data_IF_999352889457
#
_entry.id   IF_999352889457
#
_cell.length_a   1.000
_cell.length_b   1.000
_cell.length_c   1.000
_cell.angle_alpha   90.00
_cell.angle_beta   90.00
_cell.angle_gamma   90.00
#
_symmetry.space_group_name_H-M   'P 1'
#
loop_
_entity.id
_entity.type
_entity.pdbx_description
1 polymer ?
#
# COMPACT_ATOMS: atom_id res chain seq x y z
N UNK A 1 14.51 -8.93 -11.70
CA UNK A 1 13.88 -8.61 -10.11
C UNK A 1 14.72 -8.63 -9.65
N UNK A 2 14.45 -7.65 -8.42
CA UNK A 2 14.67 -6.93 -7.49
C UNK A 2 14.91 -7.10 -6.15
N UNK A 3 16.03 -6.99 -5.26
CA UNK A 3 15.56 -7.81 -4.27
C UNK A 3 15.36 -7.44 -2.95
N UNK A 4 14.83 -8.34 -2.11
CA UNK A 4 14.10 -7.67 -0.83
C UNK A 4 14.72 -6.89 -0.38
N UNK A 5 15.77 -7.02 -0.37
CA UNK A 5 16.83 -5.55 0.48
C UNK A 5 16.57 -4.22 -0.17
N UNK A 6 16.40 -4.32 -1.75
CA UNK A 6 16.01 -3.10 -2.19
C UNK A 6 14.60 -2.32 -2.12
N UNK A 7 13.85 -3.41 -2.00
CA UNK A 7 12.85 -3.07 -1.97
C UNK A 7 12.25 -2.56 -0.53
N UNK A 8 12.91 -2.73 0.96
CA UNK A 8 12.66 -2.56 2.01
C UNK A 8 13.37 -1.43 2.09
N UNK A 9 14.82 -1.13 1.79
CA UNK A 9 15.55 0.31 1.95
C UNK A 9 14.95 1.72 0.84
N UNK A 10 14.07 1.08 0.20
CA UNK A 10 13.44 1.57 -0.39
C UNK A 10 12.37 2.79 -0.08
N UNK A 11 11.30 1.42 0.75
CA UNK A 11 10.10 1.91 1.26
C UNK A 11 10.24 2.76 2.80
N UNK A 12 11.92 2.07 3.26
CA UNK A 12 12.13 2.89 4.67
C UNK A 12 12.25 4.13 4.20
N UNK A 13 12.94 4.57 2.95
CA UNK A 13 13.47 5.94 3.19
C UNK A 13 12.36 6.69 2.49
N UNK A 14 11.45 5.90 1.73
CA UNK A 14 10.03 6.81 1.45
C UNK A 14 9.18 7.22 2.66
N UNK A 15 9.37 6.14 3.65
CA UNK A 15 8.75 6.10 5.17
C UNK A 15 9.17 7.38 5.62
N UNK A 16 10.44 7.63 5.74
CA UNK A 16 11.18 8.50 6.93
C UNK A 16 10.74 9.95 6.06
N UNK A 17 10.90 10.17 4.40
CA UNK A 17 10.15 11.28 4.01
C UNK A 17 8.81 12.16 4.09
N UNK A 18 7.57 10.84 3.95
CA UNK A 18 6.12 10.72 3.63
C UNK A 18 5.75 10.65 4.78
N UNK A 19 6.28 9.84 5.62
CA UNK A 19 5.13 9.48 6.88
C UNK A 19 4.25 8.48 6.82
N UNK A 20 4.61 7.90 5.82
CA UNK A 20 3.36 6.27 4.96
C UNK A 20 3.87 5.35 5.46
N UNK A 21 3.36 4.64 5.99
CA UNK A 21 3.73 3.03 5.88
C UNK A 21 3.62 2.67 4.77
N UNK A 22 4.47 1.77 4.26
CA UNK A 22 4.75 0.98 2.99
C UNK A 22 4.84 -0.46 3.32
N UNK A 23 3.81 -1.17 2.37
CA UNK A 23 4.63 -2.30 2.24
C UNK A 23 4.10 -3.16 0.75
N UNK A 24 5.22 -4.48 0.59
CA UNK A 24 5.07 -4.87 -0.94
C UNK A 24 4.62 -6.25 -0.77
N UNK A 25 3.74 -6.68 -1.44
CA UNK A 25 3.04 -8.34 -1.03
C UNK A 25 3.43 -8.80 -2.85
N UNK A 26 3.86 -9.84 -2.63
CA UNK A 26 3.76 -10.61 -4.06
C UNK A 26 2.44 -11.25 -4.55
N UNK A 27 2.46 -11.71 -5.63
CA UNK A 27 0.99 -12.44 -6.23
C UNK A 27 0.48 -13.41 -5.53
N UNK A 28 1.43 -13.79 -4.79
CA UNK A 28 1.40 -15.29 -4.24
C UNK A 28 1.09 -15.21 -2.82
N UNK A 29 1.40 -13.89 -1.77
CA UNK A 29 0.77 -13.62 -1.06
C UNK A 29 2.19 -13.38 0.22
N UNK A 30 3.15 -13.28 -0.43
CA UNK A 30 4.07 -13.35 0.77
C UNK A 30 4.55 -11.38 1.02
N UNK A 31 4.81 -11.15 1.98
CA UNK A 31 5.28 -9.81 2.05
C UNK A 31 6.66 -9.86 2.00
N UNK A 32 7.09 -8.88 1.47
CA UNK A 32 8.29 -8.66 0.82
C UNK A 32 9.34 -7.52 1.28
N UNK A 33 8.71 -6.59 1.59
CA UNK A 33 9.30 -5.42 2.65
C UNK A 33 8.07 -4.53 3.44
N UNK A 34 8.07 -4.34 4.65
CA UNK A 34 6.83 -3.68 5.20
C UNK A 34 7.68 -2.30 6.06
N UNK A 35 7.60 -1.53 6.31
CA UNK A 35 7.66 -0.27 7.29
C UNK A 35 6.92 -0.61 8.91
N UNK A 36 5.50 -1.22 8.48
CA UNK A 36 4.48 -1.80 10.15
C UNK A 36 4.00 -2.97 10.43
N UNK A 37 3.76 -3.53 11.38
CA UNK A 37 3.83 -4.83 12.05
C UNK A 37 2.74 -5.06 11.42
N UNK A 38 1.51 -4.50 11.20
CA UNK A 38 0.64 -5.59 10.79
C UNK A 38 0.69 -6.13 9.79
N UNK A 39 1.69 -5.78 8.67
CA UNK A 39 1.58 -5.88 7.69
C UNK A 39 0.81 -7.47 6.95
N UNK A 40 0.72 -8.35 7.67
CA UNK A 40 0.58 -9.67 7.62
C UNK A 40 -0.90 -9.85 7.54
N UNK A 41 -1.50 -8.80 8.39
CA UNK A 41 -3.12 -8.97 8.15
C UNK A 41 -3.57 -7.94 6.95
N UNK A 42 -2.87 -7.86 5.95
CA UNK A 42 -3.52 -7.23 4.87
C UNK A 42 -2.93 -8.38 3.30
N UNK A 43 -2.20 -9.50 3.99
CA UNK A 43 -2.02 -10.94 2.76
C UNK A 43 -3.43 -11.15 1.89
N UNK A 44 -4.32 -11.17 2.89
CA UNK A 44 -5.82 -12.21 2.66
C UNK A 44 -6.29 -10.64 1.69
N UNK A 45 -6.54 -10.04 1.73
CA UNK A 45 -7.16 -8.86 1.33
C UNK A 45 -6.28 -8.16 0.29
N UNK A 46 -5.25 -8.76 0.23
CA UNK A 46 -4.08 -8.36 -1.20
C UNK A 46 -4.08 -9.69 -2.45
N UNK A 47 -4.59 -10.74 -2.04
CA UNK A 47 -4.58 -12.04 -2.28
C UNK A 47 -6.15 -11.99 -3.07
N UNK A 48 -6.96 -11.71 -2.33
CA UNK A 48 -8.56 -10.70 -3.20
C UNK A 48 -8.24 -9.75 -4.00
N UNK A 49 -7.55 -8.88 -4.21
CA UNK A 49 -7.02 -7.84 -4.89
C UNK A 49 -6.20 -8.30 -6.09
N UNK A 50 -5.77 -9.06 -5.97
CA UNK A 50 -4.68 -10.10 -7.29
C UNK A 50 -6.07 -10.08 -8.03
N UNK A 51 -6.61 -10.78 -7.61
CA UNK A 51 -7.94 -11.03 -8.42
C UNK A 51 -9.13 -10.27 -9.19
N UNK A 52 -8.91 -8.92 -8.39
CA UNK A 52 -9.80 -8.20 -8.68
C UNK A 52 -9.11 -7.53 -10.00
N UNK A 53 -10.47 -7.13 -10.87
CA UNK A 53 -10.17 -5.88 -12.54
C UNK A 53 -9.51 -4.46 -11.85
N UNK A 54 -10.06 -4.33 -10.51
CA UNK A 54 -9.51 -2.92 -10.32
C UNK A 54 -7.88 -2.20 -10.17
N UNK A 55 -7.48 -1.84 -10.12
CA UNK A 55 -5.75 -1.09 -10.53
C UNK A 55 -5.59 -0.44 -9.03
N UNK A 56 -6.24 -0.28 -8.47
CA UNK A 56 -6.40 0.34 -6.64
C UNK A 56 -7.48 0.00 -6.17
N UNK A 57 -7.17 -0.20 -4.83
CA UNK A 57 -8.61 -0.25 -4.06
C UNK A 57 -8.34 0.33 -2.66
N UNK A 58 -9.62 0.75 -1.53
CA UNK A 58 -9.18 0.92 -0.61
C UNK A 58 -9.36 -0.21 0.62
N UNK A 59 -8.70 -1.00 1.64
CA UNK A 59 -9.19 -1.61 2.31
C UNK A 59 -9.07 -1.75 3.81
N UNK A 60 -9.48 -1.47 4.72
CA UNK A 60 -9.45 -0.87 6.02
C UNK A 60 -8.41 -0.22 6.24
N UNK A 61 -8.75 0.95 5.21
CA UNK A 61 -7.65 2.83 5.68
C UNK A 61 -6.51 2.37 5.18
N UNK A 62 -6.37 1.26 4.41
CA UNK A 62 -4.94 0.78 3.48
C UNK A 62 -5.32 1.16 2.35
N UNK A 63 -4.32 2.10 1.17
CA UNK A 63 -4.61 1.66 -0.46
C UNK A 63 -3.67 0.77 -1.19
N UNK A 64 -4.11 0.46 -1.83
CA UNK A 64 -3.93 -1.19 -2.77
C UNK A 64 -3.36 -0.14 -3.48
N UNK A 65 -2.40 -0.94 -4.50
CA UNK A 65 -2.02 -0.58 -5.73
C UNK A 65 -1.37 -1.73 -6.49
N UNK A 66 -1.80 -2.07 -7.63
CA UNK A 66 -0.93 -3.24 -8.54
C UNK A 66 0.30 -2.02 -9.36
N UNK A 67 1.47 -3.44 -8.82
CA UNK A 67 2.11 -2.79 -9.54
C UNK A 67 2.94 -3.48 -10.87
N UNK A 68 2.98 -3.31 -11.95
CA UNK A 68 3.19 -4.40 -12.87
C UNK A 68 4.71 -4.02 -13.81
N UNK A 69 5.26 -5.38 -14.34
CA UNK A 69 6.62 -5.84 -14.91
C UNK A 69 6.40 -5.95 -16.14
N UNK A 70 6.54 -5.64 -17.17
CA UNK A 70 6.31 -5.79 -18.25
C UNK A 70 4.97 -6.50 -19.21
N UNK A 71 3.99 -6.22 -18.49
CA UNK A 71 2.40 -5.92 -18.71
C UNK A 71 1.93 -7.21 -17.67
N UNK A 72 3.09 -7.83 -16.28
CA UNK A 72 2.71 -8.78 -15.71
C UNK A 72 2.54 -8.07 -14.22
N UNK A 73 1.73 -8.27 -13.42
CA UNK A 73 1.38 -8.53 -12.52
C UNK A 73 2.63 -8.98 -11.45
N UNK A 74 3.32 -8.04 -10.87
CA UNK A 74 4.43 -8.51 -9.69
C UNK A 74 4.24 -8.27 -8.82
N UNK A 75 3.49 -6.86 -8.07
CA UNK A 75 3.34 -6.94 -6.69
C UNK A 75 2.37 -6.01 -6.72
N UNK A 76 1.98 -6.19 -5.13
CA UNK A 76 0.87 -5.18 -4.71
C UNK A 76 1.48 -4.11 -3.65
N UNK A 77 1.74 -2.97 -4.03
CA UNK A 77 1.77 -2.50 -3.13
C UNK A 77 1.27 -1.68 -1.95
N UNK A 78 1.00 -1.67 -1.10
CA UNK A 78 0.36 -0.88 0.38
C UNK A 78 0.57 0.13 0.92
N UNK A 79 -0.17 0.87 1.01
CA UNK A 79 0.04 2.66 1.53
C UNK A 79 -0.57 2.42 3.04
N UNK A 80 -0.18 3.15 3.79
CA UNK A 80 -0.96 3.29 4.88
C UNK A 80 -0.46 4.14 5.68
N UNK A 81 -1.27 5.49 5.58
CA UNK A 81 -0.31 6.98 6.23
C UNK A 81 -1.00 7.02 7.89
N UNK A 82 0.07 7.31 8.97
CA UNK A 82 -0.93 7.57 9.96
C UNK A 82 -1.92 8.25 9.75
N UNK A 83 -2.89 7.20 10.75
CA UNK A 83 -4.10 7.49 10.51
C UNK A 83 -4.97 8.62 9.95
N UNK A 84 -4.54 9.89 10.65
CA UNK A 84 -5.24 11.18 10.70
C UNK A 84 -4.35 11.73 9.04
N UNK A 85 -3.57 11.48 9.15
CA UNK A 85 -3.17 11.97 7.20
C UNK A 85 -3.82 11.52 6.68
N UNK A 86 -4.26 10.16 6.28
CA UNK A 86 -4.96 9.35 5.58
C UNK A 86 -6.02 9.80 5.25
N UNK A 87 -6.54 9.92 6.88
CA UNK A 87 -8.60 9.74 6.82
C UNK A 87 -8.98 11.55 6.74
N UNK A 88 -7.79 13.16 7.26
CA UNK A 88 -7.68 13.99 6.97
C UNK A 88 -7.93 14.66 5.46
N UNK A 89 -6.95 13.73 4.96
CA UNK A 89 -6.65 13.89 3.03
C UNK A 89 -7.97 13.40 2.38
N UNK A 90 -8.54 12.40 3.09
CA UNK A 90 -9.78 11.73 2.48
C UNK A 90 -11.33 12.71 2.27
N UNK A 91 -10.95 13.34 3.71
CA UNK A 91 -12.28 14.07 4.67
C UNK A 91 -12.09 15.32 3.14
N UNK A 92 -10.93 15.98 3.54
CA UNK A 92 -10.66 17.51 2.71
C UNK A 92 -11.36 16.94 1.18
N UNK A 93 -10.62 16.10 0.60
CA UNK A 93 -11.40 16.09 -1.22
C UNK A 93 -12.63 15.43 -0.70
N UNK A 94 -13.58 15.27 0.14
CA UNK A 94 -14.52 14.70 0.04
C UNK A 94 -15.71 15.65 1.05
N UNK A 95 -15.51 16.45 1.99
CA UNK A 95 -16.11 17.34 2.50
C UNK A 95 -15.46 18.35 3.03
N UNK A 96 -14.97 18.81 2.11
CA UNK A 96 -14.07 19.70 2.47
C UNK A 96 -14.51 21.20 2.39
N UNK A 97 -15.15 20.78 2.07
CA UNK A 97 -15.83 21.21 2.44
C UNK A 97 -16.50 21.36 2.97
N UNK A 98 -16.55 20.96 3.91
CA UNK A 98 -16.94 21.32 5.02
C UNK A 98 -16.41 21.65 5.97
N UNK A 99 -15.95 21.31 6.29
CA UNK A 99 -15.30 21.23 6.87
C UNK A 99 -14.29 22.19 6.74
N UNK A 100 -14.82 22.34 6.60
CA UNK A 100 -14.46 22.70 6.22
C UNK A 100 -14.87 22.56 6.42
#
# INVERSE_FOLDING_TARGET
MISNQILQNTIDGLKGITRIDLCIIDVEGKVLAATFLEAEEFVEPALTFVESPADSQVVNGCQFFKVFDDHQLEYILLARGDSDDVYMSARSRASRSRIC
#
